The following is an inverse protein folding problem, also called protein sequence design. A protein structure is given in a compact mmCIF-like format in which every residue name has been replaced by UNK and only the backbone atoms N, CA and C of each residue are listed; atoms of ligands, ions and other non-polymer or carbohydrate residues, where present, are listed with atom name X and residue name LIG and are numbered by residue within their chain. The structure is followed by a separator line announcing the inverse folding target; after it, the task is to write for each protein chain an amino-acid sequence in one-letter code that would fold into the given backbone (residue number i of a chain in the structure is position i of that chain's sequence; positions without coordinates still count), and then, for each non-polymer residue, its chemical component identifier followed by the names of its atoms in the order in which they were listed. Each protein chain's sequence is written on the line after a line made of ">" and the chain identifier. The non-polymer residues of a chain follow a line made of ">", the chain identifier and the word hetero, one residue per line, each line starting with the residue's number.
data_IF_223546968155
#
_entry.id   IF_223546968155
#
_cell.length_a   1.000
_cell.length_b   1.000
_cell.length_c   1.000
_cell.angle_alpha   90.00
_cell.angle_beta   90.00
_cell.angle_gamma   90.00
#
_symmetry.space_group_name_H-M   'P 1'
#
loop_
_entity.id
_entity.type
_entity.pdbx_description
1 polymer ?
#
# COMPACT_ATOMS: atom_id res chain seq x y z
N UNK A 1 -27.86 67.30 -6.56
CA UNK A 1 -29.02 66.65 -6.83
C UNK A 1 -29.17 65.62 -7.75
N UNK A 2 -28.00 65.57 -8.75
CA UNK A 2 -27.44 64.50 -9.83
C UNK A 2 -27.23 63.06 -8.79
N UNK A 3 -26.45 63.58 -7.96
CA UNK A 3 -25.94 62.12 -7.16
C UNK A 3 -27.08 61.72 -6.59
N UNK A 4 -27.78 61.99 -5.76
CA UNK A 4 -28.62 61.31 -5.38
C UNK A 4 -30.01 60.81 -6.11
N UNK A 5 -30.10 61.28 -7.10
CA UNK A 5 -31.24 61.04 -8.44
C UNK A 5 -30.80 59.83 -9.31
N UNK A 6 -29.46 60.01 -9.56
CA UNK A 6 -28.87 59.28 -10.97
C UNK A 6 -27.62 58.09 -10.96
N UNK A 7 -26.70 58.63 -9.83
CA UNK A 7 -25.80 57.74 -9.19
C UNK A 7 -26.02 57.03 -8.51
N UNK A 8 -26.88 57.46 -7.22
CA UNK A 8 -27.11 56.12 -5.75
C UNK A 8 -28.19 55.11 -6.65
N UNK A 9 -28.87 54.95 -7.31
CA UNK A 9 -29.67 54.28 -7.82
C UNK A 9 -28.99 53.25 -8.71
N UNK A 10 -28.38 53.82 -9.53
CA UNK A 10 -27.70 52.95 -10.41
C UNK A 10 -26.80 52.01 -9.47
N UNK A 11 -25.82 52.77 -9.20
CA UNK A 11 -24.60 52.30 -8.29
C UNK A 11 -25.48 50.64 -7.01
N UNK A 12 -26.70 51.31 -6.36
CA UNK A 12 -27.32 50.59 -5.94
C UNK A 12 -27.78 48.93 -6.81
N UNK A 13 -28.24 49.64 -8.35
CA UNK A 13 -28.62 48.50 -9.22
C UNK A 13 -27.39 47.95 -9.69
N UNK A 14 -26.38 48.13 -10.36
CA UNK A 14 -25.00 47.65 -10.53
C UNK A 14 -24.61 46.80 -9.46
N UNK A 15 -24.70 47.18 -8.45
CA UNK A 15 -24.22 46.35 -6.91
C UNK A 15 -24.78 44.85 -7.18
N UNK A 16 -26.11 45.20 -7.17
CA UNK A 16 -27.18 43.76 -6.70
C UNK A 16 -27.10 42.78 -7.71
N UNK A 17 -27.04 43.53 -9.38
CA UNK A 17 -26.67 42.48 -9.62
C UNK A 17 -25.31 41.84 -10.64
N UNK A 18 -24.25 42.04 -10.17
CA UNK A 18 -22.77 41.69 -9.87
C UNK A 18 -22.65 40.81 -8.03
N UNK A 19 -22.81 41.54 -7.38
CA UNK A 19 -22.95 40.71 -6.36
C UNK A 19 -23.50 39.19 -6.34
N UNK A 20 -24.16 38.95 -6.94
CA UNK A 20 -24.68 37.52 -6.80
C UNK A 20 -24.24 36.43 -7.52
N UNK A 21 -23.31 37.29 -8.39
CA UNK A 21 -22.50 36.05 -9.82
C UNK A 21 -21.29 35.49 -9.15
N UNK A 22 -20.40 36.40 -8.13
CA UNK A 22 -19.27 35.97 -7.62
C UNK A 22 -19.83 34.96 -6.40
N UNK A 23 -19.04 33.93 -5.85
CA UNK A 23 -18.65 33.54 -4.91
C UNK A 23 -18.67 34.42 -3.14
N UNK A 24 -19.33 34.31 -2.41
CA UNK A 24 -19.01 34.77 -1.20
C UNK A 24 -17.78 34.81 -1.06
N UNK A 25 -17.14 33.71 -1.42
CA UNK A 25 -15.62 33.71 -0.76
C UNK A 25 -14.79 34.61 -1.54
N UNK A 26 -14.96 34.46 -2.64
CA UNK A 26 -14.43 35.52 -3.35
C UNK A 26 -14.70 36.81 -3.06
N UNK A 27 -15.78 37.13 -2.37
CA UNK A 27 -15.90 38.30 -2.23
C UNK A 27 -15.62 39.30 -0.97
N UNK A 28 -14.98 37.82 -0.10
CA UNK A 28 -13.82 38.03 1.04
C UNK A 28 -12.58 37.83 0.98
N UNK A 29 -12.11 37.31 -0.18
CA UNK A 29 -10.64 36.71 -0.43
C UNK A 29 -10.15 37.97 -1.29
N UNK A 30 -10.53 38.02 -2.52
CA UNK A 30 -10.59 39.38 -3.75
C UNK A 30 -11.67 39.97 -3.92
N UNK A 31 -11.86 41.13 -2.77
CA UNK A 31 -12.70 41.65 -3.20
C UNK A 31 -12.47 43.03 -4.35
N UNK A 32 -11.36 42.98 -4.93
CA UNK A 32 -11.02 43.66 -5.81
C UNK A 32 -11.11 43.39 -7.47
N UNK A 33 -11.70 41.82 -7.35
CA UNK A 33 -12.34 41.14 -8.63
C UNK A 33 -13.78 42.18 -8.82
N UNK A 34 -14.37 41.78 -7.75
CA UNK A 34 -15.76 42.10 -7.43
C UNK A 34 -16.24 43.82 -7.82
N UNK A 35 -15.25 44.59 -6.66
CA UNK A 35 -15.23 46.12 -7.12
C UNK A 35 -14.92 46.01 -8.47
N UNK A 36 -13.70 45.82 -9.28
CA UNK A 36 -14.11 45.90 -11.07
C UNK A 36 -15.35 45.63 -11.66
N UNK A 37 -15.72 44.36 -11.03
CA UNK A 37 -16.74 43.96 -11.59
C UNK A 37 -18.01 44.60 -12.17
N UNK A 38 -18.23 45.94 -10.17
CA UNK A 38 -19.34 46.78 -10.27
C UNK A 38 -18.63 48.08 -11.23
N UNK A 39 -17.70 48.46 -10.92
CA UNK A 39 -17.18 49.29 -11.26
C UNK A 39 -17.30 48.96 -13.20
N UNK A 40 -16.93 48.61 -13.99
CA UNK A 40 -17.06 48.14 -15.48
C UNK A 40 -18.72 48.42 -15.60
N UNK A 41 -19.50 47.46 -14.44
CA UNK A 41 -21.34 47.96 -14.85
C UNK A 41 -21.95 49.03 -14.60
N UNK A 42 -21.10 49.81 -13.89
CA UNK A 42 -21.69 51.01 -13.28
C UNK A 42 -21.16 52.27 -14.52
N UNK A 43 -20.16 52.01 -14.57
CA UNK A 43 -19.17 52.93 -16.13
C UNK A 43 -20.59 52.60 -17.72
N UNK A 44 -21.13 50.80 -17.66
CA UNK A 44 -21.77 50.77 -19.07
C UNK A 44 -23.40 51.29 -18.96
N UNK A 45 -24.08 51.64 -17.45
CA UNK A 45 -24.73 52.26 -17.07
C UNK A 45 -24.92 53.84 -17.12
N UNK A 46 -23.67 54.25 -16.90
CA UNK A 46 -23.42 55.71 -17.20
C UNK A 46 -23.08 56.20 -18.52
N UNK A 47 -22.42 55.37 -19.62
CA UNK A 47 -22.38 55.86 -20.84
C UNK A 47 -23.30 56.80 -21.58
N UNK A 48 -24.39 56.45 -21.03
CA UNK A 48 -25.86 57.34 -21.41
C UNK A 48 -25.77 58.94 -20.87
N UNK A 49 -24.68 59.26 -20.20
CA UNK A 49 -24.76 60.16 -19.37
C UNK A 49 -23.50 61.29 -19.28
N UNK A 50 -23.41 62.64 -19.10
CA UNK A 50 -22.63 63.41 -19.45
C UNK A 50 -21.63 63.32 -18.21
N UNK A 51 -20.81 62.13 -17.81
CA UNK A 51 -20.62 62.00 -16.43
C UNK A 51 -19.62 60.92 -16.87
N UNK A 52 -18.18 61.01 -16.11
CA UNK A 52 -17.05 60.18 -16.72
C UNK A 52 -16.79 59.64 -14.77
N UNK A 53 -16.54 58.57 -14.88
CA UNK A 53 -16.74 57.91 -13.34
C UNK A 53 -15.24 57.61 -13.51
N UNK A 54 -13.99 57.96 -12.62
CA UNK A 54 -12.99 58.22 -12.78
C UNK A 54 -12.45 56.67 -11.52
N UNK A 55 -12.72 56.88 -10.73
CA UNK A 55 -12.24 55.71 -9.12
C UNK A 55 -12.90 55.56 -8.07
N UNK A 56 -13.72 54.51 -7.67
CA UNK A 56 -14.64 54.33 -7.31
C UNK A 56 -14.10 53.61 -5.69
N UNK A 57 -14.38 54.27 -4.89
CA UNK A 57 -13.96 53.30 -3.80
C UNK A 57 -14.92 52.80 -2.69
N UNK A 58 -14.42 51.62 -2.69
CA UNK A 58 -16.00 51.13 -1.97
C UNK A 58 -14.93 51.08 -0.53
N UNK A 59 -15.44 51.87 0.26
CA UNK A 59 -15.30 50.84 2.05
C UNK A 59 -15.72 49.76 2.36
N UNK A 60 -16.94 50.11 2.29
CA UNK A 60 -17.42 48.20 3.03
C UNK A 60 -18.53 47.75 2.25
N UNK A 61 -18.56 46.27 1.74
CA UNK A 61 -19.98 45.69 1.17
C UNK A 61 -20.29 44.63 2.51
N UNK A 62 -21.73 45.32 2.43
CA UNK A 62 -22.44 44.70 3.67
C UNK A 62 -23.32 44.05 2.88
N UNK A 63 -23.26 42.41 3.06
CA UNK A 63 -24.04 41.02 2.51
C UNK A 63 -25.38 41.29 3.35
N UNK A 64 -26.60 40.96 2.70
CA UNK A 64 -27.51 40.49 3.59
C UNK A 64 -27.79 39.59 4.53
N UNK A 65 -28.47 39.25 5.64
CA UNK A 65 -28.20 38.17 6.49
C UNK A 65 -28.63 36.81 6.17
N UNK A 66 -29.22 36.99 5.20
CA UNK A 66 -29.72 35.83 4.38
C UNK A 66 -29.05 35.19 3.49
N UNK A 67 -28.14 35.88 2.79
CA UNK A 67 -27.24 35.41 1.73
C UNK A 67 -25.87 34.50 2.49
N UNK A 68 -25.70 35.52 3.44
CA UNK A 68 -24.73 34.72 4.37
C UNK A 68 -24.81 33.70 4.99
N UNK A 69 -26.15 33.61 5.60
CA UNK A 69 -26.64 32.10 5.64
C UNK A 69 -26.60 31.11 4.80
N UNK A 70 -27.36 31.47 3.53
CA UNK A 70 -26.84 30.54 2.61
C UNK A 70 -25.81 30.35 1.72
N UNK A 71 -24.63 31.18 2.12
CA UNK A 71 -23.40 30.96 1.61
C UNK A 71 -23.10 29.68 3.11
N UNK A 72 -22.76 30.12 4.25
CA UNK A 72 -22.87 29.26 5.42
C UNK A 72 -22.99 27.56 5.21
N UNK A 73 -24.59 27.34 4.89
CA UNK A 73 -25.05 25.98 4.23
C UNK A 73 -24.12 25.56 3.07
N UNK A 74 -24.04 26.14 1.77
CA UNK A 74 -23.31 26.11 0.23
C UNK A 74 -22.03 25.25 1.00
N UNK A 75 -21.18 25.96 2.24
CA UNK A 75 -20.02 25.99 2.10
C UNK A 75 -19.77 24.09 3.21
N UNK A 76 -21.26 24.16 4.12
CA UNK A 76 -21.20 23.29 4.81
C UNK A 76 -21.36 21.83 4.00
N UNK A 77 -22.12 21.67 3.15
CA UNK A 77 -22.74 20.95 2.34
C UNK A 77 -21.22 20.21 1.43
N UNK A 78 -20.38 21.51 0.86
CA UNK A 78 -19.09 21.30 0.41
C UNK A 78 -17.98 20.36 1.00
N UNK A 79 -17.95 20.75 2.50
CA UNK A 79 -17.41 20.18 3.25
C UNK A 79 -17.66 18.85 3.63
N UNK A 80 -19.01 18.46 3.89
CA UNK A 80 -19.35 17.34 4.39
C UNK A 80 -19.06 16.45 3.21
N UNK A 81 -19.29 17.07 1.58
CA UNK A 81 -19.22 16.22 0.58
C UNK A 81 -18.14 15.65 -0.05
N UNK A 82 -16.77 16.85 0.69
CA UNK A 82 -15.33 16.57 0.46
C UNK A 82 -15.23 15.27 1.56
N UNK A 83 -15.90 15.76 2.88
CA UNK A 83 -15.36 14.80 4.10
C UNK A 83 -16.04 13.17 3.48
N UNK A 84 -17.02 12.86 3.10
CA UNK A 84 -16.87 11.74 2.66
C UNK A 84 -16.48 11.24 1.12
N UNK A 85 -16.35 11.77 0.23
CA UNK A 85 -15.13 11.59 -0.93
C UNK A 85 -14.09 10.95 -0.24
N UNK A 86 -13.62 11.68 0.62
CA UNK A 86 -11.70 11.23 1.40
C UNK A 86 -12.49 10.38 2.35
N UNK A 87 -13.84 9.95 2.75
CA UNK A 87 -13.80 8.80 3.93
C UNK A 87 -13.82 7.52 2.99
N UNK A 88 -14.62 7.36 1.07
CA UNK A 88 -14.44 6.72 1.05
C UNK A 88 -13.63 5.84 0.27
N UNK A 89 -12.90 7.16 -0.01
CA UNK A 89 -10.97 6.86 -0.72
C UNK A 89 -10.62 6.20 0.01
N UNK A 90 -10.75 6.38 1.92
CA UNK A 90 -9.66 5.68 2.56
C UNK A 90 -10.34 4.51 2.51
N UNK A 91 -11.87 4.01 3.02
CA UNK A 91 -12.22 2.91 2.76
C UNK A 91 -11.44 1.99 1.35
N UNK A 92 -11.45 2.28 0.38
CA UNK A 92 -10.83 2.17 -0.50
C UNK A 92 -9.31 1.34 -0.77
N UNK A 93 -8.85 2.48 -0.37
CA UNK A 93 -7.18 2.31 0.09
C UNK A 93 -7.02 1.10 1.04
N UNK A 94 -7.55 1.45 2.54
CA UNK A 94 -7.61 0.42 2.84
C UNK A 94 -7.95 -1.21 2.51
N UNK A 95 -9.39 -1.21 1.72
CA UNK A 95 -9.21 -2.74 1.51
C UNK A 95 -8.41 -3.32 0.56
N UNK A 96 -8.00 -2.15 -0.64
CA UNK A 96 -6.51 -2.26 -1.29
C UNK A 96 -5.34 -2.79 -0.77
N UNK A 97 -5.29 -2.44 0.64
CA UNK A 97 -4.00 -2.68 1.14
C UNK A 97 -4.15 -4.00 1.96
N UNK A 98 -5.30 -4.24 2.63
CA UNK A 98 -5.51 -5.42 2.93
C UNK A 98 -5.80 -6.59 2.20
N UNK A 99 -5.95 -6.90 0.83
CA UNK A 99 -5.28 -7.75 0.12
C UNK A 99 -4.62 -7.69 -0.73
N UNK A 100 -3.53 -6.28 -0.86
CA UNK A 100 -1.95 -6.90 -1.18
C UNK A 100 -1.36 -7.88 0.16
N UNK A 101 -2.07 -7.32 1.57
CA UNK A 101 -0.95 -7.83 2.68
C UNK A 101 -0.98 -9.51 2.92
N UNK A 102 -2.48 -9.32 2.22
CA UNK A 102 -2.98 -11.13 1.78
C UNK A 102 -2.28 -12.20 0.78
N UNK A 103 -2.07 -10.95 -0.16
CA UNK A 103 -1.23 -11.41 -1.00
C UNK A 103 0.05 -12.06 -1.18
N UNK A 104 0.26 -10.45 -0.86
CA UNK A 104 2.17 -11.01 -0.13
C UNK A 104 2.17 -12.06 1.07
N UNK A 105 1.63 -12.31 1.81
CA UNK A 105 1.33 -13.59 3.24
C UNK A 105 1.30 -14.49 1.59
N UNK A 106 0.22 -14.88 0.93
CA UNK A 106 0.38 -15.95 0.30
C UNK A 106 1.45 -16.39 -0.71
N UNK A 107 1.81 -15.21 -1.07
CA UNK A 107 3.42 -15.38 -2.29
C UNK A 107 4.03 -15.94 -1.25
N UNK A 108 4.02 -15.32 0.27
CA UNK A 108 5.37 -15.45 1.02
C UNK A 108 5.30 -16.77 1.72
N UNK A 109 4.55 -17.17 1.78
CA UNK A 109 4.14 -18.86 2.17
C UNK A 109 4.70 -19.18 1.13
N UNK A 110 3.98 -19.50 -0.12
CA UNK A 110 4.66 -20.46 -1.19
C UNK A 110 6.19 -20.08 -1.35
N UNK A 111 6.43 -19.29 -1.61
CA UNK A 111 8.17 -19.37 -1.29
C UNK A 111 8.93 -20.18 -0.49
N UNK A 112 8.25 -19.83 0.54
CA UNK A 112 8.68 -20.70 1.96
C UNK A 112 8.79 -22.13 1.85
N UNK A 113 7.67 -22.92 1.17
CA UNK A 113 7.45 -24.00 0.66
C UNK A 113 8.40 -24.70 -0.25
N UNK A 114 8.27 -23.64 -1.35
CA UNK A 114 9.12 -24.18 -2.16
C UNK A 114 10.53 -23.89 -2.04
N UNK A 115 11.28 -23.21 -1.09
CA UNK A 115 12.53 -22.86 -0.61
C UNK A 115 12.62 -24.42 0.25
N UNK A 116 11.93 -24.69 0.98
CA UNK A 116 12.07 -26.08 1.82
C UNK A 116 11.81 -27.07 0.91
N UNK A 117 11.54 -27.35 -0.13
CA UNK A 117 10.81 -28.63 -0.49
C UNK A 117 11.99 -28.67 -1.58
N UNK A 118 13.23 -27.42 -1.97
CA UNK A 118 14.70 -27.44 -2.80
C UNK A 118 15.28 -27.93 -1.51
N UNK A 119 15.16 -27.38 -0.36
CA UNK A 119 16.40 -27.83 0.58
C UNK A 119 16.26 -29.45 0.76
N UNK A 120 14.92 -30.01 1.12
CA UNK A 120 14.66 -31.63 1.30
C UNK A 120 15.39 -32.16 0.22
N UNK A 121 15.11 -31.87 -1.34
CA UNK A 121 15.34 -32.01 -2.70
C UNK A 121 17.23 -31.90 -2.34
N UNK A 122 17.75 -31.43 -2.25
CA UNK A 122 18.84 -31.13 -2.07
C UNK A 122 19.56 -31.85 -1.19
N UNK A 123 18.98 -32.19 0.00
CA UNK A 123 19.58 -32.78 1.17
C UNK A 123 19.53 -34.04 0.66
N UNK A 124 18.25 -34.80 0.19
CA UNK A 124 18.25 -36.22 -0.05
C UNK A 124 19.34 -36.64 -1.28
N UNK A 125 19.30 -35.52 -2.33
CA UNK A 125 20.35 -36.36 -3.08
C UNK A 125 21.94 -36.24 -2.88
N UNK A 126 22.09 -34.95 -1.80
CA UNK A 126 23.66 -35.03 -1.02
C UNK A 126 23.68 -36.67 0.08
N UNK A 127 22.66 -37.10 0.68
CA UNK A 127 22.43 -37.92 1.28
C UNK A 127 22.74 -39.33 0.25
N UNK A 128 21.89 -39.42 -0.45
CA UNK A 128 22.21 -40.67 -1.71
C UNK A 128 23.53 -40.40 -2.61
N UNK A 129 23.92 -39.87 -2.80
CA UNK A 129 25.08 -39.72 -3.45
C UNK A 129 26.57 -40.39 -1.85
N UNK A 130 26.25 -39.36 -0.69
CA UNK A 130 27.34 -40.20 0.40
C UNK A 130 26.83 -41.52 0.62
N UNK A 131 25.13 -42.04 0.57
CA UNK A 131 25.27 -43.55 0.79
C UNK A 131 25.86 -44.33 -0.80
N UNK A 132 25.60 -43.80 -1.89
CA UNK A 132 26.08 -44.41 -2.88
C UNK A 132 27.74 -44.64 -2.91
N UNK A 133 28.68 -43.94 -2.60
CA UNK A 133 30.17 -43.59 -2.22
C UNK A 133 30.27 -44.49 -1.01
N UNK A 134 29.69 -44.58 -0.40
CA UNK A 134 29.58 -45.46 0.79
C UNK A 134 29.27 -46.96 0.34
N UNK A 135 28.30 -47.05 -0.13
CA UNK A 135 28.34 -48.63 -0.78
C UNK A 135 29.41 -49.10 -1.55
N UNK A 136 29.61 -47.87 -3.03
CA UNK A 136 31.13 -48.25 -3.58
C UNK A 136 32.07 -48.83 -2.68
N UNK A 137 32.34 -48.00 -2.18
CA UNK A 137 33.47 -48.11 -1.06
C UNK A 137 33.93 -49.53 -0.27
N UNK A 138 32.43 -49.73 0.02
CA UNK A 138 31.91 -51.11 1.06
C UNK A 138 31.84 -52.42 -0.19
N UNK A 139 31.54 -52.03 -1.15
CA UNK A 139 31.78 -53.54 -2.21
C UNK A 139 33.41 -53.46 -2.37
N UNK A 140 33.64 -52.71 -3.15
CA UNK A 140 35.13 -52.43 -3.59
C UNK A 140 35.96 -52.96 -2.71
N UNK A 141 35.78 -53.09 -1.25
CA UNK A 141 36.60 -53.72 -0.21
C UNK A 141 36.10 -54.07 1.04
N UNK A 142 35.17 -55.52 0.17
CA UNK A 142 34.52 -56.52 1.45
C UNK A 142 35.47 -57.07 2.70
N UNK A 143 37.25 -57.02 3.07
CA UNK A 143 37.47 -57.10 3.71
C UNK A 143 37.59 -55.87 4.79
N UNK A 144 37.20 -54.70 4.57
CA UNK A 144 37.24 -53.19 5.61
C UNK A 144 35.94 -53.81 6.24
N UNK A 145 34.64 -54.81 5.74
CA UNK A 145 33.20 -55.02 6.54
C UNK A 145 33.73 -56.22 7.74
N UNK A 146 34.66 -57.30 7.30
CA UNK A 146 35.23 -57.85 7.81
C UNK A 146 35.99 -57.50 9.45
N UNK A 147 36.55 -56.31 8.80
CA UNK A 147 37.68 -55.73 9.63
C UNK A 147 37.32 -55.11 10.90
N UNK A 148 36.29 -53.75 10.31
CA UNK A 148 35.35 -53.21 11.12
C UNK A 148 34.82 -53.91 12.32
N UNK A 149 33.77 -55.17 11.18
CA UNK A 149 33.07 -55.83 12.80
C UNK A 149 33.53 -56.73 13.77
N UNK A 150 34.84 -56.88 13.26
CA UNK A 150 35.85 -57.48 14.07
C UNK A 150 36.57 -56.71 15.04
N UNK A 151 36.04 -55.67 14.64
CA UNK A 151 36.86 -54.12 15.80
C UNK A 151 36.29 -54.18 16.94
N UNK A 152 34.57 -53.76 16.01
CA UNK A 152 33.36 -53.72 16.79
C UNK A 152 32.94 -54.85 17.81
N UNK A 153 33.49 -55.55 17.46
CA UNK A 153 33.12 -57.18 18.73
C UNK A 153 34.15 -56.72 19.52
N UNK A 154 33.69 -56.99 20.93
CA UNK A 154 34.12 -56.68 22.07
C UNK A 154 35.20 -57.85 22.76
N UNK A 155 34.91 -59.20 21.58
CA UNK A 155 35.55 -60.12 22.08
C UNK A 155 35.14 -60.89 23.12
N UNK A 156 33.88 -60.43 23.24
CA UNK A 156 32.42 -61.55 24.01
C UNK A 156 31.69 -63.04 23.47
N UNK A 157 32.13 -64.20 23.37
CA UNK A 157 31.22 -65.09 22.80
C UNK A 157 29.73 -64.89 23.55
N UNK A 158 28.69 -64.66 22.57
CA UNK A 158 27.31 -64.55 23.40
C UNK A 158 26.89 -65.82 23.82
N UNK A 159 26.97 -66.17 25.29
CA UNK A 159 26.33 -66.85 26.26
C UNK A 159 25.30 -67.55 26.30
N UNK A 160 24.41 -67.37 25.19
CA UNK A 160 22.81 -67.44 24.89
C UNK A 160 22.87 -68.02 23.61
N UNK A 161 22.93 -69.28 23.14
CA UNK A 161 22.59 -69.68 21.72
C UNK A 161 20.94 -70.01 21.82
N UNK A 162 20.39 -68.48 21.92
CA UNK A 162 19.05 -68.84 21.45
C UNK A 162 18.52 -69.50 20.35
N UNK A 163 17.89 -70.59 19.84
CA UNK A 163 17.94 -71.70 18.76
C UNK A 163 17.51 -70.94 17.14
N UNK A 164 18.29 -72.05 16.26
CA UNK A 164 17.62 -71.85 14.92
C UNK A 164 18.81 -70.60 14.16
N UNK A 165 19.83 -71.30 13.83
CA UNK A 165 20.47 -71.12 12.18
C UNK A 165 20.83 -69.97 11.72
N UNK A 166 21.59 -69.25 12.52
CA UNK A 166 23.06 -68.19 11.80
C UNK A 166 23.98 -68.32 12.89
N UNK A 167 25.00 -69.67 11.62
CA UNK A 167 26.16 -69.33 12.05
C UNK A 167 26.49 -68.43 11.85
N UNK A 168 27.99 -67.70 12.54
CA UNK A 168 28.66 -66.35 11.88
C UNK A 168 29.52 -67.25 10.52
N UNK A 169 29.97 -66.62 9.77
CA UNK A 169 31.02 -67.05 8.81
C UNK A 169 31.97 -66.94 9.68
N UNK A 170 32.92 -67.74 10.33
CA UNK A 170 34.58 -67.81 10.57
C UNK A 170 34.51 -68.88 9.46
N UNK A 171 35.55 -68.12 8.53
CA UNK A 171 36.58 -69.05 7.02
C UNK A 171 37.69 -69.23 8.27
N UNK A 172 37.75 -70.64 8.45
CA UNK A 172 38.79 -70.99 9.21
C UNK A 172 39.78 -71.82 8.04
N UNK A 173 39.59 -71.38 6.66
CA UNK A 173 40.78 -72.14 5.95
C UNK A 173 42.53 -71.43 6.48
N UNK A 174 42.67 -73.06 6.45
CA UNK A 174 44.57 -73.59 6.58
C UNK A 174 44.99 -72.20 5.26
N UNK A 175 46.04 -71.40 5.42
CA UNK A 175 46.68 -70.76 4.40
C UNK A 175 48.02 -71.64 4.58
N UNK A 176 48.24 -72.91 3.71
CA UNK A 176 49.51 -73.49 3.67
C UNK A 176 50.62 -72.73 2.92
N UNK A 177 51.37 -72.33 3.72
CA UNK A 177 52.79 -71.84 3.06
C UNK A 177 54.13 -72.84 3.09
N UNK A 178 54.44 -72.91 1.85
CA UNK A 178 55.84 -73.76 1.57
C UNK A 178 55.10 -75.21 0.91
#
# INVERSE_FOLDING_TARGET
>A
QFEQRILDPRFRSATKDTIPQFEAEQLIQDRASAIQGIERRLAEEMEGFPVVVDNIQIENIVLPKKYINSIEIKQTEKNLAAAEEHKLERQRLEALRAVNTADAKAKGILKIAEAEAQSILLKGMAEAQAIEAKGKALKDNPLIVKLTEAQAWDGRLPTTMMGDGVMPIMDIRPTNNK
#
